data_IF_123770881169
#
_entry.id   IF_123770881169
#
_cell.length_a   1.000
_cell.length_b   1.000
_cell.length_c   1.000
_cell.angle_alpha   90.00
_cell.angle_beta   90.00
_cell.angle_gamma   90.00
#
_symmetry.space_group_name_H-M   'P 1'
#
loop_
_entity.id
_entity.type
_entity.pdbx_description
1 polymer ?
#
# COMPACT_ATOMS: atom_id res chain seq x y z
N UNK A 1 16.56 5.60 -8.84
CA UNK A 1 15.15 5.40 -9.34
C UNK A 1 14.88 4.03 -7.94
N UNK A 2 14.47 4.20 -6.96
CA UNK A 2 14.01 3.39 -5.55
C UNK A 2 12.40 2.81 -5.40
N UNK A 3 12.06 2.12 -5.41
CA UNK A 3 10.48 1.64 -5.28
C UNK A 3 10.35 0.69 -4.65
N UNK A 4 9.63 0.52 -3.14
CA UNK A 4 9.18 -0.34 -2.40
C UNK A 4 7.56 -0.58 -2.72
N UNK A 5 7.70 -2.15 -2.46
CA UNK A 5 6.75 -3.19 -2.94
C UNK A 5 6.70 -3.91 -1.56
N UNK A 6 5.03 -3.66 -1.12
CA UNK A 6 4.79 -5.04 -0.27
C UNK A 6 3.02 -4.95 -0.66
N UNK A 7 3.04 -6.23 0.58
CA UNK A 7 1.65 -6.60 -0.02
C UNK A 7 1.01 -7.74 1.07
N UNK A 8 -0.36 -7.84 1.53
CA UNK A 8 -0.59 -9.04 1.70
C UNK A 8 -0.61 -8.44 3.66
N UNK A 9 -0.93 -7.35 4.12
CA UNK A 9 -0.65 -6.91 5.19
C UNK A 9 -1.69 -6.95 5.99
N UNK A 10 -3.15 -7.91 5.38
CA UNK A 10 -4.17 -8.50 6.19
C UNK A 10 -4.13 -7.42 7.49
N UNK A 11 -4.67 -6.47 7.47
CA UNK A 11 -4.65 -5.53 8.53
C UNK A 11 -3.95 -4.83 9.63
N UNK A 12 -2.59 -5.41 9.43
CA UNK A 12 -1.23 -4.42 9.81
C UNK A 12 -0.81 -3.31 9.57
N UNK A 13 -1.40 -2.64 10.38
CA UNK A 13 -1.59 -1.08 10.48
C UNK A 13 -0.04 -0.31 10.69
N UNK A 14 0.52 -0.90 12.10
CA UNK A 14 1.53 -0.49 12.38
C UNK A 14 2.84 -0.64 11.70
N UNK A 15 2.82 -2.05 11.19
CA UNK A 15 3.69 -1.93 10.04
C UNK A 15 4.20 -1.81 8.94
N UNK A 16 2.93 -1.25 8.29
CA UNK A 16 2.49 -0.05 7.21
C UNK A 16 3.26 1.57 7.61
N UNK A 17 2.51 1.65 8.74
CA UNK A 17 3.44 2.90 8.83
C UNK A 17 4.92 3.00 9.52
N UNK A 18 5.35 1.79 9.42
CA UNK A 18 6.99 1.50 10.26
C UNK A 18 7.97 0.98 9.08
N UNK A 19 7.39 0.88 8.09
CA UNK A 19 7.53 0.63 6.87
C UNK A 19 7.78 1.89 6.05
N UNK A 20 6.98 2.65 5.94
CA UNK A 20 6.61 4.07 5.43
C UNK A 20 7.20 4.95 6.09
N UNK A 21 7.67 5.20 7.42
CA UNK A 21 8.50 6.06 8.38
C UNK A 21 10.21 5.54 7.79
N UNK A 22 10.70 4.53 8.03
CA UNK A 22 12.09 3.81 7.82
C UNK A 22 12.41 4.55 6.24
N UNK A 23 11.46 3.98 4.89
CA UNK A 23 11.92 3.96 3.82
C UNK A 23 11.54 5.10 2.90
N UNK A 24 10.22 6.42 3.39
CA UNK A 24 9.98 6.70 2.38
C UNK A 24 10.64 8.00 1.79
N UNK A 25 12.08 8.11 2.89
CA UNK A 25 13.03 9.43 2.45
C UNK A 25 13.66 8.81 1.20
N UNK A 26 14.22 7.55 1.42
CA UNK A 26 14.97 6.73 0.75
C UNK A 26 14.15 6.26 -0.64
N UNK A 27 13.24 6.06 -0.77
CA UNK A 27 12.28 5.34 -2.20
C UNK A 27 11.53 6.62 -2.57
N UNK A 28 11.24 6.48 -4.33
CA UNK A 28 10.47 7.55 -5.38
C UNK A 28 9.77 6.90 -5.07
N UNK A 29 9.27 5.77 -5.08
CA UNK A 29 7.76 5.08 -4.97
C UNK A 29 7.32 4.48 -3.60
N UNK A 30 6.47 3.95 -3.30
CA UNK A 30 5.66 2.71 -2.21
C UNK A 30 4.84 2.32 -3.19
N UNK A 31 4.55 0.65 -3.07
CA UNK A 31 3.43 0.21 -3.72
C UNK A 31 3.19 -0.84 -2.31
N UNK A 32 1.97 -1.24 -2.39
CA UNK A 32 0.90 -2.02 -1.91
C UNK A 32 0.01 -3.00 -2.51
N UNK A 33 0.59 -4.59 -2.62
CA UNK A 33 -0.11 -5.31 -4.30
C UNK A 33 -1.27 -5.70 -3.54
N UNK A 34 -2.35 -5.52 -2.43
CA UNK A 34 -3.53 -6.14 -2.21
C UNK A 34 -3.80 -6.69 -1.13
N UNK A 35 -4.53 -6.73 -0.47
CA UNK A 35 -4.83 -8.05 0.90
C UNK A 35 -4.16 -6.69 2.11
N UNK A 36 -4.82 -5.78 2.04
CA UNK A 36 -4.65 -4.92 2.67
C UNK A 36 -5.60 -5.06 4.08
N UNK A 37 -6.89 -5.24 3.49
CA UNK A 37 -8.30 -5.62 4.32
C UNK A 37 -8.07 -3.82 5.30
N UNK A 38 -8.29 -2.75 5.14
CA UNK A 38 -8.13 -1.71 5.07
C UNK A 38 -8.93 -1.03 4.21
N UNK A 39 -9.79 0.21 5.03
CA UNK A 39 -10.59 1.10 3.74
C UNK A 39 -9.26 1.93 2.94
N UNK A 40 -9.54 2.23 1.99
CA UNK A 40 -8.46 3.15 0.81
C UNK A 40 -8.09 4.30 1.25
N UNK A 41 -9.18 4.93 2.35
CA UNK A 41 -8.85 6.29 3.00
C UNK A 41 -8.02 6.06 4.73
N UNK A 42 -7.70 4.93 4.74
CA UNK A 42 -7.33 4.16 6.13
C UNK A 42 -5.63 5.11 6.01
N UNK A 43 -5.11 6.34 7.32
CA UNK A 43 -3.82 6.40 6.95
C UNK A 43 -2.97 5.34 7.14
N UNK A 44 -2.39 4.67 7.27
CA UNK A 44 -1.80 3.33 6.86
C UNK A 44 -1.43 3.38 5.80
N UNK A 45 -2.41 3.23 4.62
CA UNK A 45 -1.86 3.34 3.20
C UNK A 45 -1.67 4.83 2.83
N UNK A 46 -1.45 5.48 3.33
CA UNK A 46 -1.80 6.89 2.54
C UNK A 46 -0.23 7.55 2.25
N UNK A 47 0.87 5.96 2.52
CA UNK A 47 2.01 6.51 1.85
C UNK A 47 2.18 5.05 0.25
N UNK A 48 1.23 4.56 0.03
CA UNK A 48 1.20 3.67 -0.40
C UNK A 48 0.16 3.74 -1.94
N UNK A 49 0.93 3.56 -3.44
CA UNK A 49 -0.40 3.35 -4.42
C UNK A 49 -0.52 1.73 -3.71
N UNK A 50 -1.98 1.57 -3.73
CA UNK A 50 -2.66 0.21 -3.39
C UNK A 50 -3.55 -0.46 -4.68
N UNK A 51 -3.42 -1.28 -5.12
CA UNK A 51 -4.47 -2.01 -5.55
C UNK A 51 -5.24 -2.89 -5.21
N UNK A 52 -6.42 -3.75 -5.66
CA UNK A 52 -7.16 -4.46 -4.68
C UNK A 52 -6.97 -5.60 -4.66
N UNK A 53 -6.61 -6.30 -4.24
CA UNK A 53 -6.48 -7.93 -3.59
C UNK A 53 -7.76 -8.43 -3.08
N UNK A 54 -8.08 -9.93 -3.00
CA UNK A 54 -8.70 -10.89 -3.06
C UNK A 54 -9.08 -10.98 -1.48
N UNK A 55 -9.06 -10.89 -0.61
CA UNK A 55 -9.20 -10.64 0.79
C UNK A 55 -9.73 -8.59 1.55
N UNK A 56 -9.34 -8.23 0.23
CA UNK A 56 -9.98 -6.40 0.39
C UNK A 56 -11.58 -6.68 -0.23
N UNK A 57 -12.52 -7.08 1.05
CA UNK A 57 -13.99 -7.29 0.99
C UNK A 57 -14.89 -5.43 1.02
N UNK A 58 -14.28 -4.65 1.24
CA UNK A 58 -14.05 -3.30 2.08
C UNK A 58 -13.70 -2.25 1.39
N UNK A 59 -13.89 -1.70 0.65
CA UNK A 59 -13.41 -0.07 -0.03
C UNK A 59 -13.45 -0.56 -1.31
N UNK A 60 -13.46 0.67 -2.26
CA UNK A 60 -13.07 0.91 -3.83
C UNK A 60 -11.59 0.93 -4.24
N UNK A 61 -10.96 -0.05 -4.11
CA UNK A 61 -9.79 -0.19 -4.49
C UNK A 61 -9.60 -0.26 -6.26
N UNK A 62 -8.82 -0.07 -7.08
CA UNK A 62 -8.63 -0.41 -8.19
C UNK A 62 -8.11 -1.84 -8.66
N UNK A 63 -8.68 -2.87 -9.42
CA UNK A 63 -8.40 -3.82 -9.51
C UNK A 63 -6.73 -3.63 -10.62
N UNK A 64 -6.34 -2.24 -10.82
CA UNK A 64 -4.91 -2.17 -11.30
C UNK A 64 -4.92 -0.84 -11.74
N UNK A 65 -3.18 -0.39 -11.28
CA UNK A 65 -2.76 1.17 -11.20
C UNK A 65 -1.33 0.47 -12.30
N UNK A 66 -1.26 1.75 -13.18
CA UNK A 66 -0.15 1.70 -13.71
C UNK A 66 -0.05 3.30 -14.15
N UNK A 67 1.43 3.40 -13.79
CA UNK A 67 2.23 4.88 -13.39
C UNK A 67 3.66 4.84 -14.39
N UNK A 68 3.67 5.85 -14.93
CA UNK A 68 5.58 6.26 -14.96
C UNK A 68 6.27 6.06 -14.05
N UNK A 69 7.42 5.72 -14.48
CA UNK A 69 8.88 5.15 -13.62
C UNK A 69 9.82 6.24 -14.33
#
# INVERSE_FOLDING_TARGET
>A
MKVLIVSDSHGLEDELEMIAERHGKETDLMIHCGDSELDPSHPALSSYLTVKGNCDFYGEFKDEVVVPV
#
